data_IF_288191797055
#
_entry.id   IF_288191797055
#
_cell.length_a   1.000
_cell.length_b   1.000
_cell.length_c   1.000
_cell.angle_alpha   90.00
_cell.angle_beta   90.00
_cell.angle_gamma   90.00
#
_symmetry.space_group_name_H-M   'P 1'
#
loop_
_entity.id
_entity.type
_entity.pdbx_description
1 polymer ?
#
# COMPACT_ATOMS: atom_id res chain seq x y z
N UNK A 1 -24.92 17.76 33.37
CA UNK A 1 -25.62 17.31 31.85
C UNK A 1 -24.57 16.31 31.39
N UNK A 2 -25.32 15.07 31.98
CA UNK A 2 -24.76 13.71 32.22
C UNK A 2 -25.33 12.94 31.39
N UNK A 3 -24.75 12.36 30.40
CA UNK A 3 -25.42 11.03 29.31
C UNK A 3 -24.17 9.71 29.86
N UNK A 4 -24.50 8.86 30.88
CA UNK A 4 -24.07 7.17 31.03
C UNK A 4 -24.70 6.52 29.68
N UNK A 5 -23.34 5.48 29.55
CA UNK A 5 -23.94 4.57 28.38
C UNK A 5 -24.02 3.35 29.41
N UNK A 6 -25.37 3.31 28.91
CA UNK A 6 -25.63 1.82 29.91
C UNK A 6 -25.24 0.27 29.02
N UNK A 7 -24.57 -0.45 29.74
CA UNK A 7 -24.55 -1.87 29.29
C UNK A 7 -25.69 -2.96 29.39
N UNK A 8 -25.14 -3.84 28.37
CA UNK A 8 -26.04 -5.17 28.54
C UNK A 8 -25.17 -6.21 27.98
N UNK A 9 -25.21 -6.88 28.79
CA UNK A 9 -24.42 -8.63 28.49
C UNK A 9 -25.79 -9.76 28.90
N UNK A 10 -25.23 -10.74 28.66
CA UNK A 10 -25.93 -12.03 27.63
C UNK A 10 -26.87 -12.64 28.44
N UNK A 11 -27.67 -13.84 27.84
CA UNK A 11 -27.85 -15.10 27.92
C UNK A 11 -28.47 -16.09 26.74
N UNK A 12 -28.23 -17.28 26.30
CA UNK A 12 -28.12 -18.40 26.72
C UNK A 12 -29.62 -19.42 26.29
N UNK A 13 -29.87 -20.18 25.73
CA UNK A 13 -28.95 -21.62 25.96
C UNK A 13 -29.76 -22.47 24.49
N UNK A 14 -28.57 -23.19 24.19
CA UNK A 14 -28.44 -24.68 23.99
C UNK A 14 -29.78 -25.18 22.64
N UNK A 15 -29.34 -26.21 21.67
CA UNK A 15 -29.29 -27.44 21.60
C UNK A 15 -28.64 -28.06 20.56
N UNK A 16 -28.22 -29.42 20.96
CA UNK A 16 -27.25 -30.04 20.41
C UNK A 16 -27.68 -30.86 19.86
N UNK A 17 -26.91 -31.58 18.44
CA UNK A 17 -26.49 -32.83 18.61
C UNK A 17 -25.61 -33.50 17.15
N UNK A 18 -24.94 -34.30 17.31
CA UNK A 18 -24.25 -35.37 15.71
C UNK A 18 -23.46 -34.91 14.77
N UNK A 19 -21.78 -35.29 14.89
CA UNK A 19 -21.14 -36.00 13.73
C UNK A 19 -21.58 -37.60 13.78
N UNK A 20 -21.27 -37.95 12.61
CA UNK A 20 -19.61 -37.98 12.25
C UNK A 20 -19.24 -38.19 10.48
N UNK A 21 -17.66 -37.49 10.89
CA UNK A 21 -16.58 -38.19 9.67
C UNK A 21 -16.85 -39.66 8.69
N UNK A 22 -16.81 -39.54 7.55
CA UNK A 22 -15.49 -40.62 6.74
C UNK A 22 -15.81 -40.69 5.32
N UNK A 23 -14.66 -40.86 4.91
CA UNK A 23 -13.81 -40.60 3.56
C UNK A 23 -14.17 -42.17 2.50
N UNK A 24 -13.59 -42.48 1.81
CA UNK A 24 -13.35 -41.50 0.50
C UNK A 24 -13.66 -43.11 -0.72
N UNK A 25 -14.33 -42.48 -1.73
CA UNK A 25 -14.22 -44.30 -2.65
C UNK A 25 -14.26 -43.71 -4.42
N UNK A 26 -13.20 -43.58 -5.19
CA UNK A 26 -13.13 -44.03 -6.41
C UNK A 26 -13.69 -45.01 -6.87
N UNK A 27 -13.88 -45.25 -8.65
CA UNK A 27 -14.00 -45.96 -9.69
C UNK A 27 -15.06 -45.66 -10.38
N UNK A 28 -14.42 -46.06 -11.56
CA UNK A 28 -14.60 -46.32 -13.02
C UNK A 28 -15.43 -45.70 -13.79
N UNK A 29 -15.45 -45.57 -15.22
CA UNK A 29 -15.82 -45.38 -16.43
C UNK A 29 -16.99 -46.11 -16.65
N UNK A 30 -17.71 -45.92 -18.08
CA UNK A 30 -18.08 -46.96 -19.03
C UNK A 30 -17.78 -45.98 -20.45
N UNK A 31 -16.86 -46.77 -20.80
CA UNK A 31 -16.88 -46.66 -22.53
C UNK A 31 -18.02 -46.63 -23.22
N UNK A 32 -18.73 -46.41 -24.52
CA UNK A 32 -19.49 -46.61 -25.24
C UNK A 32 -19.29 -46.52 -26.86
N UNK A 33 -18.06 -47.00 -27.34
CA UNK A 33 -18.16 -47.29 -28.89
C UNK A 33 -18.84 -46.80 -29.55
N UNK A 34 -17.82 -46.04 -30.44
CA UNK A 34 -18.36 -45.41 -32.14
C UNK A 34 -18.33 -46.27 -32.66
N UNK A 35 -18.70 -46.56 -33.70
CA UNK A 35 -19.01 -47.56 -34.95
C UNK A 35 -19.01 -46.52 -36.75
N UNK A 36 -17.76 -47.41 -36.88
CA UNK A 36 -17.79 -46.85 -38.62
C UNK A 36 -17.83 -47.97 -39.50
N UNK A 37 -18.62 -47.02 -40.53
CA UNK A 37 -18.50 -47.98 -41.96
C UNK A 37 -18.94 -46.68 -42.73
N UNK A 38 -18.67 -47.24 -43.81
CA UNK A 38 -18.31 -45.65 -45.03
C UNK A 38 -18.98 -45.73 -46.29
N UNK A 39 -19.03 -44.66 -47.27
CA UNK A 39 -19.17 -44.77 -48.66
C UNK A 39 -18.09 -43.86 -49.07
N UNK A 40 -17.26 -44.62 -50.04
CA UNK A 40 -17.01 -43.75 -51.11
C UNK A 40 -18.14 -43.27 -51.94
N UNK A 41 -17.74 -42.82 -53.64
CA UNK A 41 -16.57 -42.23 -53.76
C UNK A 41 -17.00 -41.24 -55.06
N UNK A 42 -15.52 -40.65 -55.74
CA UNK A 42 -15.73 -40.02 -56.82
C UNK A 42 -16.40 -38.57 -57.12
N UNK A 43 -15.59 -37.26 -57.48
CA UNK A 43 -14.96 -37.15 -58.52
C UNK A 43 -13.60 -35.76 -57.91
N UNK A 44 -12.74 -35.75 -58.37
CA UNK A 44 -11.19 -35.69 -58.87
C UNK A 44 -11.53 -34.75 -60.20
N UNK A 45 -10.45 -33.82 -60.12
CA UNK A 45 -10.08 -32.76 -61.17
C UNK A 45 -9.07 -31.94 -60.08
N UNK A 46 -7.63 -32.63 -60.24
CA UNK A 46 -6.45 -32.26 -60.41
C UNK A 46 -6.11 -30.47 -59.97
N UNK A 47 -5.30 -30.50 -59.70
CA UNK A 47 -3.97 -30.58 -59.59
C UNK A 47 -3.40 -29.88 -60.43
N UNK A 48 -2.43 -28.48 -60.72
CA UNK A 48 -0.91 -28.23 -60.85
C UNK A 48 -1.10 -26.47 -60.58
N UNK A 49 -0.34 -26.44 -60.04
CA UNK A 49 0.91 -25.33 -59.81
C UNK A 49 2.07 -24.94 -59.16
N UNK A 50 2.72 -26.02 -58.02
CA UNK A 50 3.71 -25.21 -57.92
C UNK A 50 4.59 -24.46 -58.50
N UNK A 51 4.78 -23.39 -58.71
CA UNK A 51 5.88 -22.46 -59.36
C UNK A 51 5.19 -20.76 -59.00
N UNK A 52 5.72 -20.27 -57.98
CA UNK A 52 5.99 -18.66 -57.22
C UNK A 52 5.79 -18.45 -55.84
N UNK A 53 5.96 -19.52 -54.96
CA UNK A 53 6.47 -19.41 -54.17
C UNK A 53 7.86 -19.22 -53.31
N UNK A 54 8.54 -18.55 -54.55
CA UNK A 54 9.96 -18.42 -54.36
C UNK A 54 10.30 -17.16 -54.54
N UNK A 55 9.49 -15.96 -55.07
CA UNK A 55 8.97 -14.77 -55.50
C UNK A 55 9.27 -13.77 -54.58
N UNK A 56 8.44 -13.69 -53.18
CA UNK A 56 7.54 -13.04 -52.26
C UNK A 56 8.21 -12.68 -51.52
N UNK A 57 9.93 -12.74 -51.28
CA UNK A 57 10.32 -12.77 -50.02
C UNK A 57 11.57 -11.24 -50.53
N UNK A 58 10.90 -10.67 -51.48
CA UNK A 58 11.93 -9.36 -51.87
C UNK A 58 11.27 -8.04 -52.20
N UNK A 59 9.95 -7.48 -51.45
CA UNK A 59 9.57 -6.36 -51.25
C UNK A 59 9.29 -5.82 -50.31
N UNK A 60 9.82 -4.27 -50.31
CA UNK A 60 9.29 -3.52 -49.26
C UNK A 60 8.41 -3.17 -48.40
N UNK A 61 8.42 -2.60 -47.02
CA UNK A 61 7.51 -2.89 -46.12
C UNK A 61 6.07 -2.37 -46.49
N UNK A 62 5.57 -1.41 -47.36
CA UNK A 62 4.51 -0.20 -47.35
C UNK A 62 3.31 -0.63 -47.99
N UNK A 63 3.35 -2.26 -48.31
CA UNK A 63 2.54 -3.00 -49.02
C UNK A 63 1.13 -4.12 -48.03
N UNK A 64 1.78 -3.96 -46.95
CA UNK A 64 0.67 -4.69 -45.65
C UNK A 64 -0.71 -4.34 -45.60
N UNK A 65 -0.16 -2.91 -45.02
CA UNK A 65 -1.69 -1.97 -44.79
C UNK A 65 -2.58 -1.99 -46.00
N UNK A 66 -2.44 -2.44 -47.27
CA UNK A 66 -3.78 -2.81 -48.31
C UNK A 66 -4.06 -3.81 -48.68
N UNK A 67 -3.73 -5.45 -47.91
CA UNK A 67 -4.02 -6.16 -48.07
C UNK A 67 -4.73 -6.84 -46.72
N UNK A 68 -4.26 -6.38 -45.57
CA UNK A 68 -5.19 -6.80 -44.32
C UNK A 68 -7.13 -6.11 -44.38
N UNK A 69 -6.70 -4.99 -44.95
CA UNK A 69 -8.16 -4.15 -45.69
C UNK A 69 -9.30 -4.85 -46.29
N UNK A 70 -8.79 -6.12 -47.16
CA UNK A 70 -9.50 -6.44 -48.29
C UNK A 70 -9.24 -8.44 -47.38
N UNK A 71 -8.71 -8.70 -46.54
CA UNK A 71 -9.34 -10.37 -46.16
C UNK A 71 -10.20 -10.02 -45.24
N UNK A 72 -10.14 -8.59 -44.27
CA UNK A 72 -11.36 -8.72 -43.50
C UNK A 72 -12.83 -8.19 -44.00
N UNK A 73 -12.85 -7.63 -45.27
CA UNK A 73 -13.79 -7.48 -45.66
C UNK A 73 -14.35 -8.52 -46.57
N UNK A 74 -13.70 -9.62 -46.74
CA UNK A 74 -14.12 -10.92 -47.44
C UNK A 74 -14.35 -11.93 -46.35
N UNK A 75 -14.16 -11.95 -45.18
CA UNK A 75 -14.80 -12.37 -44.52
C UNK A 75 -15.92 -12.22 -43.75
N UNK A 76 -16.40 -10.81 -43.54
CA UNK A 76 -17.49 -10.53 -43.41
C UNK A 76 -18.57 -10.44 -44.57
N UNK A 77 -18.33 -10.38 -45.77
CA UNK A 77 -19.05 -10.76 -47.06
C UNK A 77 -19.37 -12.46 -47.49
N UNK A 78 -18.27 -12.83 -46.72
CA UNK A 78 -18.65 -15.06 -46.89
C UNK A 78 -19.89 -15.03 -45.95
N UNK A 79 -19.64 -14.34 -44.59
CA UNK A 79 -21.12 -14.55 -43.68
C UNK A 79 -22.04 -14.19 -44.10
N UNK A 80 -22.21 -12.99 -44.90
CA UNK A 80 -23.05 -12.37 -45.54
C UNK A 80 -23.92 -13.03 -46.92
N UNK A 81 -22.96 -13.92 -47.67
CA UNK A 81 -23.37 -13.99 -48.87
C UNK A 81 -23.96 -15.93 -49.18
N UNK A 82 -23.71 -16.35 -48.09
CA UNK A 82 -24.63 -18.05 -47.72
C UNK A 82 -26.14 -18.08 -47.54
N UNK A 83 -27.15 -16.98 -48.30
CA UNK A 83 -28.53 -17.01 -48.21
C UNK A 83 -28.74 -17.80 -48.58
N UNK A 84 -28.68 -19.35 -48.32
CA UNK A 84 -29.52 -20.35 -49.38
C UNK A 84 -30.87 -20.96 -48.60
N UNK A 85 -31.65 -20.42 -49.39
CA UNK A 85 -32.99 -21.24 -48.98
C UNK A 85 -32.88 -22.62 -49.27
N UNK A 86 -33.07 -23.41 -48.25
CA UNK A 86 -33.61 -24.98 -48.58
C UNK A 86 -34.73 -24.97 -47.67
N UNK A 87 -36.23 -25.17 -47.95
CA UNK A 87 -36.99 -25.70 -47.13
C UNK A 87 -36.86 -27.05 -47.01
N UNK A 88 -37.76 -27.02 -45.88
CA UNK A 88 -38.03 -28.17 -44.64
C UNK A 88 -38.66 -28.30 -43.66
N UNK A 89 -40.15 -28.23 -44.05
CA UNK A 89 -40.97 -28.39 -42.90
C UNK A 89 -40.82 -29.19 -41.64
N UNK A 90 -40.42 -28.67 -40.62
CA UNK A 90 -42.03 -29.22 -39.41
C UNK A 90 -41.39 -28.56 -37.97
N UNK A 91 -43.12 -27.54 -37.56
CA UNK A 91 -43.27 -27.49 -36.29
C UNK A 91 -42.39 -27.65 -35.30
N UNK A 92 -41.99 -26.24 -34.75
CA UNK A 92 -41.55 -26.46 -33.41
C UNK A 92 -41.35 -24.34 -32.75
N UNK A 93 -42.37 -24.35 -32.08
CA UNK A 93 -42.16 -22.96 -31.31
C UNK A 93 -41.46 -21.81 -31.24
N UNK A 94 -42.42 -20.88 -31.50
CA UNK A 94 -42.04 -19.23 -31.97
C UNK A 94 -41.31 -18.62 -30.79
N UNK A 95 -40.70 -19.26 -29.93
CA UNK A 95 -39.99 -18.90 -28.42
C UNK A 95 -38.72 -18.43 -29.04
N UNK A 96 -38.01 -19.59 -29.84
CA UNK A 96 -36.41 -19.98 -30.27
C UNK A 96 -35.50 -19.11 -31.27
N UNK A 97 -36.33 -18.28 -32.28
CA UNK A 97 -36.01 -17.36 -33.03
C UNK A 97 -36.18 -15.66 -32.50
N UNK A 98 -36.81 -15.36 -30.90
CA UNK A 98 -36.48 -14.13 -31.04
C UNK A 98 -35.13 -14.17 -29.83
N UNK A 99 -34.31 -15.44 -29.14
CA UNK A 99 -33.50 -15.71 -28.32
C UNK A 99 -32.04 -15.29 -29.56
N UNK A 100 -32.26 -16.16 -30.60
CA UNK A 100 -30.98 -16.06 -31.19
C UNK A 100 -30.53 -14.91 -32.17
N UNK A 101 -32.27 -14.19 -32.29
CA UNK A 101 -32.29 -12.29 -33.16
C UNK A 101 -31.12 -11.84 -32.00
N UNK A 102 -31.77 -12.10 -30.85
CA UNK A 102 -31.63 -10.96 -30.00
C UNK A 102 -29.41 -11.25 -29.39
N UNK A 103 -29.49 -12.36 -29.46
CA UNK A 103 -28.22 -12.90 -29.45
C UNK A 103 -26.78 -12.49 -30.30
N UNK A 104 -27.58 -12.62 -31.70
CA UNK A 104 -27.04 -11.88 -32.39
C UNK A 104 -26.06 -10.98 -32.76
N UNK A 105 -27.68 -10.41 -32.59
CA UNK A 105 -27.47 -8.54 -32.31
C UNK A 105 -26.54 -7.87 -31.32
N UNK A 106 -26.43 -8.80 -30.16
CA UNK A 106 -25.75 -8.80 -29.50
C UNK A 106 -24.30 -8.95 -29.60
N UNK A 107 -24.19 -9.95 -30.12
CA UNK A 107 -22.95 -10.10 -30.86
C UNK A 107 -21.97 -9.22 -31.55
N UNK A 108 -23.04 -8.54 -32.96
CA UNK A 108 -22.80 -7.64 -33.85
C UNK A 108 -22.45 -6.28 -33.15
N UNK A 109 -23.48 -5.68 -32.40
CA UNK A 109 -22.70 -4.53 -31.35
C UNK A 109 -21.65 -4.88 -30.46
N UNK A 110 -21.34 -6.11 -29.85
CA UNK A 110 -19.99 -6.08 -28.85
C UNK A 110 -18.64 -5.87 -30.13
N UNK A 111 -18.84 -6.62 -31.62
CA UNK A 111 -18.23 -6.89 -32.27
C UNK A 111 -17.85 -5.63 -32.70
N UNK A 112 -19.08 -4.32 -32.50
CA UNK A 112 -18.30 -2.86 -33.58
C UNK A 112 -17.96 -1.95 -32.03
N UNK A 113 -18.57 -2.51 -31.00
CA UNK A 113 -17.66 -1.53 -30.15
C UNK A 113 -16.07 -1.62 -29.75
N UNK A 114 -16.02 -2.96 -30.16
CA UNK A 114 -14.66 -3.90 -29.61
C UNK A 114 -13.72 -3.20 -31.09
N UNK A 115 -14.22 -3.11 -32.42
CA UNK A 115 -13.65 -2.67 -33.32
C UNK A 115 -13.32 -1.00 -33.40
N UNK A 116 -13.94 -0.33 -32.70
CA UNK A 116 -13.61 1.16 -32.53
C UNK A 116 -13.13 1.57 -31.27
N UNK A 117 -12.57 0.65 -29.97
CA UNK A 117 -11.97 0.61 -29.35
C UNK A 117 -10.56 0.40 -29.89
N UNK A 118 -10.40 -0.41 -30.66
CA UNK A 118 -9.12 -1.24 -30.90
C UNK A 118 -8.49 0.46 -32.21
N UNK A 119 -9.48 0.69 -33.03
CA UNK A 119 -9.35 1.75 -33.63
C UNK A 119 -8.75 3.23 -32.99
N UNK A 120 -9.15 3.29 -31.95
CA UNK A 120 -9.20 4.96 -31.22
C UNK A 120 -7.87 4.36 -30.40
N UNK A 121 -7.51 3.18 -30.03
CA UNK A 121 -6.18 2.81 -29.34
C UNK A 121 -5.28 2.89 -30.67
N UNK A 122 -5.40 2.65 -31.49
CA UNK A 122 -3.79 2.62 -32.58
C UNK A 122 -3.92 4.40 -32.75
N UNK A 123 -5.04 4.65 -33.07
CA UNK A 123 -4.96 6.10 -33.34
C UNK A 123 -4.03 6.75 -31.76
N UNK A 124 -4.29 6.46 -30.71
CA UNK A 124 -3.71 6.93 -29.42
C UNK A 124 -1.81 6.70 -29.76
N UNK A 125 -1.83 5.42 -29.97
CA UNK A 125 -0.24 4.76 -30.65
C UNK A 125 0.51 6.10 -31.50
N UNK A 126 -0.89 5.90 -32.13
CA UNK A 126 0.23 7.09 -33.46
C UNK A 126 0.27 8.34 -33.02
N UNK A 127 -0.81 9.19 -32.81
CA UNK A 127 -0.79 10.33 -32.34
C UNK A 127 -0.18 10.88 -30.69
N UNK A 128 0.27 9.97 -30.37
CA UNK A 128 -0.16 10.23 -28.35
C UNK A 128 -1.27 11.08 -27.92
N UNK A 129 -2.34 11.29 -28.66
CA UNK A 129 -3.40 11.92 -27.86
C UNK A 129 -4.64 11.18 -28.02
N UNK A 130 -5.19 11.36 -26.67
CA UNK A 130 -6.09 10.94 -26.48
C UNK A 130 -7.23 12.03 -25.29
N UNK A 131 -7.45 12.95 -25.14
CA UNK A 131 -8.42 13.58 -24.42
C UNK A 131 -9.79 13.38 -23.95
N UNK A 132 -9.94 13.14 -22.67
CA UNK A 132 -11.59 13.07 -22.34
C UNK A 132 -12.09 11.46 -22.92
N UNK A 133 -10.87 10.84 -23.82
CA UNK A 133 -11.51 9.60 -24.47
C UNK A 133 -11.88 8.58 -23.45
N UNK A 134 -12.44 7.33 -24.52
CA UNK A 134 -12.77 6.14 -23.47
C UNK A 134 -11.69 5.28 -24.03
N UNK A 135 -10.99 5.00 -23.44
CA UNK A 135 -9.89 3.60 -23.76
C UNK A 135 -9.88 2.92 -22.26
N UNK A 136 -11.21 2.26 -21.71
CA UNK A 136 -11.48 1.26 -20.82
C UNK A 136 -11.10 0.23 -21.22
N UNK A 137 -10.78 -1.02 -20.46
CA UNK A 137 -9.83 -1.91 -20.83
C UNK A 137 -9.00 -2.50 -22.25
N UNK A 138 -8.89 -0.99 -22.55
CA UNK A 138 -8.20 -1.55 -24.28
C UNK A 138 -6.85 -1.94 -23.34
N UNK A 139 -6.21 -2.86 -24.12
CA UNK A 139 -4.30 -3.31 -24.18
C UNK A 139 -3.31 -2.51 -24.50
N UNK A 140 -2.83 -1.83 -23.35
CA UNK A 140 -1.47 -0.92 -24.18
C UNK A 140 -0.17 -1.60 -23.22
N UNK A 141 -0.81 -3.03 -23.13
CA UNK A 141 1.06 -3.68 -22.91
C UNK A 141 2.12 -3.32 -23.80
N UNK A 142 3.25 -3.45 -23.00
CA UNK A 142 4.14 -3.12 -23.47
C UNK A 142 4.65 -1.82 -24.79
N UNK A 143 3.57 -1.24 -24.92
CA UNK A 143 2.68 0.27 -25.33
C UNK A 143 4.03 1.20 -25.35
N UNK A 144 4.27 1.89 -26.43
CA UNK A 144 5.19 3.36 -26.61
C UNK A 144 4.44 4.65 -25.99
N UNK A 145 3.83 4.94 -24.90
CA UNK A 145 3.13 6.19 -24.96
C UNK A 145 3.77 7.55 -24.18
N UNK A 146 5.20 7.75 -24.48
CA UNK A 146 5.93 8.87 -24.15
C UNK A 146 4.96 10.24 -24.00
N UNK A 147 5.47 10.67 -23.35
CA UNK A 147 4.96 12.31 -23.51
C UNK A 147 3.50 12.46 -23.86
N UNK A 148 2.65 11.25 -23.74
CA UNK A 148 0.77 10.79 -24.42
C UNK A 148 0.72 12.03 -23.87
N UNK A 149 -0.48 12.45 -24.44
CA UNK A 149 -1.93 13.30 -23.59
C UNK A 149 -3.02 13.11 -23.47
N UNK A 150 -3.14 12.09 -22.12
CA UNK A 150 -4.25 11.41 -21.89
C UNK A 150 -4.85 11.96 -20.81
N UNK A 151 -5.16 13.25 -20.84
CA UNK A 151 -5.88 14.40 -19.77
C UNK A 151 -7.08 13.57 -19.52
N UNK A 152 -7.79 13.42 -18.23
CA UNK A 152 -9.02 13.15 -18.39
C UNK A 152 -9.65 11.67 -19.11
N UNK A 153 -8.61 10.90 -19.50
CA UNK A 153 -9.06 9.77 -20.50
C UNK A 153 -9.69 8.81 -19.47
N UNK A 154 -10.71 7.94 -20.09
CA UNK A 154 -10.96 6.95 -19.21
C UNK A 154 -9.88 5.62 -19.09
N UNK A 155 -8.69 5.34 -18.58
CA UNK A 155 -8.54 3.87 -18.48
C UNK A 155 -8.77 2.59 -17.94
N UNK A 156 -10.09 2.68 -17.59
CA UNK A 156 -10.53 1.93 -16.44
C UNK A 156 -10.29 0.15 -16.70
N UNK A 157 -9.43 -0.44 -15.78
CA UNK A 157 -9.32 -1.63 -16.16
C UNK A 157 -8.46 -2.15 -17.72
N UNK A 158 -7.86 -1.12 -18.02
CA UNK A 158 -6.76 -1.06 -19.04
C UNK A 158 -5.65 -1.88 -18.78
N UNK A 159 -4.97 -2.74 -19.76
CA UNK A 159 -3.55 -3.40 -19.38
C UNK A 159 -2.81 -2.32 -19.81
N UNK A 160 -1.69 -1.90 -19.04
CA UNK A 160 -0.57 -0.71 -19.68
C UNK A 160 0.86 -1.95 -18.63
N UNK A 161 0.49 -2.95 -18.75
CA UNK A 161 1.73 -3.56 -18.15
C UNK A 161 2.97 -3.05 -18.95
N UNK A 162 3.91 -3.16 -18.20
CA UNK A 162 5.42 -3.32 -19.15
C UNK A 162 5.40 -1.69 -20.06
N UNK A 163 4.41 -1.12 -20.00
CA UNK A 163 4.24 0.55 -20.83
C UNK A 163 4.90 1.43 -20.73
N UNK A 164 5.80 2.58 -21.54
CA UNK A 164 6.10 3.23 -21.45
C UNK A 164 5.42 4.71 -21.34
N UNK A 165 5.24 5.37 -20.04
CA UNK A 165 4.47 6.18 -19.84
C UNK A 165 5.37 7.52 -19.04
N UNK A 166 6.63 7.65 -19.68
CA UNK A 166 7.46 8.58 -19.46
C UNK A 166 6.79 10.13 -19.82
N UNK A 167 7.40 10.85 -18.92
CA UNK A 167 6.82 12.51 -19.31
C UNK A 167 5.03 12.85 -20.01
N UNK A 168 4.12 11.42 -19.83
CA UNK A 168 2.45 11.40 -20.03
C UNK A 168 2.18 12.40 -19.31
N UNK A 169 0.91 13.09 -20.05
CA UNK A 169 0.01 13.93 -18.81
C UNK A 169 -1.19 13.10 -18.84
N UNK A 170 -1.72 12.45 -17.65
CA UNK A 170 -2.67 11.58 -17.18
C UNK A 170 -3.55 12.35 -16.25
N UNK A 171 -3.58 13.68 -16.25
CA UNK A 171 -3.97 14.63 -15.42
C UNK A 171 -5.75 14.10 -14.94
N UNK A 172 -5.96 14.00 -13.99
CA UNK A 172 -8.02 13.50 -13.69
C UNK A 172 -8.30 12.67 -14.98
N UNK A 173 -6.85 11.23 -15.42
CA UNK A 173 -7.37 10.52 -16.07
C UNK A 173 -8.33 9.37 -14.85
N UNK A 174 -9.00 8.01 -15.27
CA UNK A 174 -9.51 7.20 -14.53
C UNK A 174 -8.45 6.20 -15.12
N UNK A 175 -8.31 5.61 -14.14
CA UNK A 175 -7.44 4.43 -13.86
C UNK A 175 -7.78 3.36 -13.01
N UNK A 176 -8.99 3.27 -12.26
CA UNK A 176 -9.69 2.04 -11.41
C UNK A 176 -9.21 1.33 -12.00
N UNK A 177 -8.49 -0.05 -11.39
CA UNK A 177 -8.36 -1.10 -11.46
C UNK A 177 -7.22 -1.72 -12.53
N UNK A 178 -6.62 -0.62 -13.20
CA UNK A 178 -5.68 -0.51 -14.85
C UNK A 178 -4.67 -1.33 -14.03
N UNK A 179 -3.67 -1.91 -14.61
CA UNK A 179 -2.85 -2.83 -14.30
C UNK A 179 -1.48 -2.11 -15.22
N UNK A 180 -0.63 -1.41 -14.25
CA UNK A 180 0.62 -0.52 -15.25
C UNK A 180 1.51 -1.12 -13.97
N UNK A 181 1.31 -2.34 -14.06
CA UNK A 181 2.85 -3.35 -12.97
C UNK A 181 4.01 -3.39 -14.18
N UNK A 182 5.33 -2.59 -13.72
CA UNK A 182 6.23 -2.94 -14.48
C UNK A 182 6.48 -1.79 -15.31
N UNK A 183 5.43 -0.85 -15.34
CA UNK A 183 5.29 0.06 -16.21
C UNK A 183 6.25 1.54 -16.06
N UNK A 184 6.56 2.38 -17.11
CA UNK A 184 7.56 3.10 -16.73
C UNK A 184 6.79 4.67 -16.78
N UNK A 185 7.05 5.23 -15.76
CA UNK A 185 6.00 6.57 -15.11
C UNK A 185 7.06 7.93 -14.58
N UNK A 186 7.78 7.18 -15.38
CA UNK A 186 9.10 8.35 -14.72
C UNK A 186 8.64 9.66 -14.97
N UNK A 187 8.45 10.85 -13.89
CA UNK A 187 7.96 12.02 -14.83
C UNK A 187 6.72 12.80 -15.40
N UNK A 188 6.18 11.49 -15.09
CA UNK A 188 4.41 11.64 -15.39
C UNK A 188 3.79 12.48 -14.94
N UNK A 189 2.62 12.84 -15.47
CA UNK A 189 1.74 13.90 -14.28
C UNK A 189 0.35 13.10 -14.20
N UNK A 190 0.09 12.52 -13.29
CA UNK A 190 -1.07 11.55 -12.32
C UNK A 190 -2.04 12.78 -11.59
N UNK A 191 -1.66 14.33 -11.76
CA UNK A 191 -2.69 14.93 -10.66
C UNK A 191 -3.85 14.75 -10.82
N UNK A 192 -4.90 14.42 -9.39
CA UNK A 192 -6.49 14.10 -9.72
C UNK A 192 -6.33 12.91 -10.00
N UNK A 193 -5.51 12.28 -11.00
CA UNK A 193 -6.35 10.83 -11.04
C UNK A 193 -6.45 10.08 -10.47
N UNK A 194 -7.48 8.96 -11.06
CA UNK A 194 -8.04 8.30 -10.24
C UNK A 194 -7.42 6.70 -10.15
N UNK A 195 -6.25 6.08 -9.47
CA UNK A 195 -5.76 4.66 -9.71
C UNK A 195 -6.47 3.72 -8.80
N UNK A 196 -7.30 4.23 -8.25
CA UNK A 196 -7.78 3.08 -6.56
C UNK A 196 -8.16 1.69 -7.43
N UNK A 197 -7.68 1.04 -6.71
CA UNK A 197 -7.37 -0.62 -7.27
C UNK A 197 -6.56 -1.26 -8.11
N UNK A 198 -5.86 -0.13 -8.70
CA UNK A 198 -4.94 -0.54 -9.74
C UNK A 198 -3.57 -1.02 -9.38
N UNK A 199 -2.82 -1.55 -10.25
CA UNK A 199 -1.34 -2.51 -10.08
C UNK A 199 -0.22 -2.10 -10.37
N UNK A 200 0.31 -1.39 -9.40
CA UNK A 200 1.52 -0.47 -9.98
C UNK A 200 3.05 -1.46 -9.52
N UNK A 201 2.51 -2.59 -9.12
CA UNK A 201 4.03 -3.26 -8.60
C UNK A 201 4.94 -3.49 -9.43
N UNK A 202 6.32 -2.61 -8.77
CA UNK A 202 7.34 -2.63 -9.30
C UNK A 202 7.53 -1.56 -10.80
N UNK A 203 6.51 -1.08 -10.87
CA UNK A 203 6.86 0.80 -11.61
C UNK A 203 7.27 1.41 -11.21
N UNK A 204 8.06 2.03 -12.55
CA UNK A 204 9.35 3.34 -11.90
C UNK A 204 8.00 4.17 -11.82
N UNK A 205 7.81 5.44 -10.98
CA UNK A 205 6.96 6.57 -10.78
C UNK A 205 7.76 7.63 -10.35
N UNK A 206 9.39 7.37 -10.47
CA UNK A 206 10.44 8.14 -9.96
C UNK A 206 9.80 9.88 -10.90
N UNK A 207 10.21 10.87 -9.80
CA UNK A 207 9.84 12.09 -10.14
C UNK A 207 8.23 12.76 -10.90
N UNK A 208 7.14 11.53 -10.43
CA UNK A 208 6.07 11.47 -11.15
C UNK A 208 4.96 12.56 -10.30
N UNK A 209 4.46 13.19 -10.67
CA UNK A 209 3.49 14.39 -10.16
C UNK A 209 2.27 13.33 -10.04
N UNK A 210 1.96 12.89 -8.81
CA UNK A 210 0.52 12.20 -8.03
C UNK A 210 -0.01 13.25 -7.14
N UNK A 211 0.03 14.75 -7.37
CA UNK A 211 -0.74 15.57 -6.32
C UNK A 211 -2.40 15.29 -6.53
N UNK A 212 -2.74 15.30 -5.24
CA UNK A 212 -4.31 14.59 -5.44
C UNK A 212 -4.95 13.71 -5.16
N UNK A 213 -3.52 12.75 -6.20
CA UNK A 213 -4.27 11.59 -6.85
C UNK A 213 -4.90 10.62 -5.53
N UNK A 214 -5.72 9.61 -6.02
CA UNK A 214 -6.47 9.13 -5.59
C UNK A 214 -5.65 7.57 -5.40
N UNK A 215 -5.56 6.61 -4.42
CA UNK A 215 -4.47 5.65 -4.81
C UNK A 215 -5.40 4.36 -4.16
N UNK A 216 -6.38 4.83 -3.12
CA UNK A 216 -7.07 4.03 -2.12
C UNK A 216 -6.84 2.43 -2.89
N UNK A 217 -6.63 1.43 -1.63
CA UNK A 217 -6.44 -0.41 -2.01
C UNK A 217 -5.42 -0.07 -3.56
N UNK A 218 -4.21 0.41 -3.98
CA UNK A 218 -3.77 -0.12 -4.93
C UNK A 218 -2.69 -0.69 -4.33
N UNK A 219 -1.79 -1.56 -5.47
CA UNK A 219 -0.82 -2.36 -5.08
C UNK A 219 0.16 -1.74 -5.77
N UNK A 220 1.38 -1.16 -4.74
CA UNK A 220 2.22 -0.44 -5.31
C UNK A 220 3.73 -1.53 -4.66
N UNK A 221 3.54 -2.59 -4.33
CA UNK A 221 4.71 -3.43 -3.65
C UNK A 221 5.81 -2.95 -4.74
N UNK A 222 7.06 -2.81 -4.07
CA UNK A 222 8.22 -2.25 -5.12
C UNK A 222 8.27 -1.63 -5.92
N UNK A 223 7.15 -1.12 -6.29
CA UNK A 223 7.11 0.42 -6.89
C UNK A 223 8.17 1.45 -6.06
N UNK A 224 8.84 2.02 -7.52
CA UNK A 224 9.95 3.11 -7.25
C UNK A 224 9.12 4.57 -7.15
N UNK A 225 9.22 5.17 -6.15
CA UNK A 225 8.45 6.52 -6.28
C UNK A 225 8.89 7.11 -5.23
N UNK A 226 10.28 6.91 -5.61
CA UNK A 226 11.70 8.86 -5.47
C UNK A 226 11.56 9.94 -5.92
N UNK A 227 11.49 11.00 -4.86
CA UNK A 227 10.99 12.02 -5.16
C UNK A 227 9.49 12.40 -6.20
N UNK A 228 8.96 11.46 -6.16
CA UNK A 228 7.50 11.79 -6.00
C UNK A 228 6.89 12.66 -5.84
N UNK A 229 5.71 13.79 -6.00
CA UNK A 229 4.80 14.60 -5.47
C UNK A 229 3.61 13.97 -5.35
N UNK A 230 3.45 13.57 -3.53
CA UNK A 230 2.24 13.22 -3.07
C UNK A 230 1.28 13.97 -2.27
N UNK A 231 2.07 14.83 -2.35
CA UNK A 231 1.06 16.05 -1.72
C UNK A 231 -0.56 16.15 -1.92
N UNK A 232 -1.21 15.43 -0.60
CA UNK A 232 -2.65 15.14 -0.53
C UNK A 232 -3.07 14.18 -1.00
N UNK A 233 -2.00 13.17 -1.27
CA UNK A 233 -2.46 11.75 -2.29
C UNK A 233 -3.86 10.50 -0.95
N UNK A 234 -4.33 10.06 -1.99
CA UNK A 234 -5.26 8.99 -0.99
C UNK A 234 -4.58 7.70 -0.97
N UNK A 235 -4.36 7.25 -0.02
CA UNK A 235 -3.21 5.90 0.02
C UNK A 235 -4.30 4.88 0.50
N UNK A 236 -5.45 5.07 1.45
CA UNK A 236 -5.86 4.50 2.40
C UNK A 236 -5.91 3.16 1.84
N UNK A 237 -5.25 2.08 3.01
CA UNK A 237 -4.98 0.20 2.77
C UNK A 237 -4.22 -0.09 1.09
N UNK A 238 -3.77 1.50 0.97
CA UNK A 238 -2.60 0.84 -0.53
C UNK A 238 -1.74 -0.19 0.49
N UNK A 239 -0.87 -1.03 -0.78
CA UNK A 239 0.00 -1.96 -0.45
C UNK A 239 1.03 -1.40 -1.00
N UNK A 240 2.21 -0.67 0.16
CA UNK A 240 3.15 -0.39 -0.08
C UNK A 240 4.56 -1.42 -0.19
N UNK A 241 4.49 -2.40 0.25
CA UNK A 241 5.20 -3.17 0.98
C UNK A 241 6.70 -3.36 0.05
N UNK A 242 7.75 -2.55 0.45
CA UNK A 242 9.28 -2.79 0.42
C UNK A 242 8.80 -1.70 -0.86
N UNK A 243 8.03 -0.61 -1.21
CA UNK A 243 8.35 0.30 -1.89
C UNK A 243 9.08 1.62 -1.43
N UNK A 244 9.90 2.18 -2.40
CA UNK A 244 10.91 3.41 -2.50
C UNK A 244 10.44 4.57 -3.18
N UNK A 245 10.06 5.15 -1.45
CA UNK A 245 9.22 6.71 -1.29
C UNK A 245 10.30 7.67 -0.92
N UNK A 246 11.83 7.54 -1.02
CA UNK A 246 13.08 8.20 -0.50
C UNK A 246 12.55 9.80 -1.07
N UNK A 247 12.88 10.47 -0.50
CA UNK A 247 12.78 12.32 -0.81
C UNK A 247 11.22 12.31 -1.51
N UNK A 248 10.35 11.68 -1.23
CA UNK A 248 9.15 11.40 -1.71
C UNK A 248 8.27 12.58 -0.93
N UNK A 249 7.39 13.38 -1.46
CA UNK A 249 6.54 14.57 -0.53
C UNK A 249 5.12 14.06 -0.38
N UNK A 250 4.72 13.50 0.65
CA UNK A 250 3.91 12.87 1.00
C UNK A 250 2.90 13.85 2.16
N UNK A 251 3.13 15.36 2.06
CA UNK A 251 2.37 16.48 2.76
C UNK A 251 1.44 16.49 2.65
N UNK A 252 0.19 16.24 4.20
CA UNK A 252 -0.87 16.24 4.23
C UNK A 252 -1.97 15.04 3.72
N UNK A 253 -0.95 13.84 3.07
CA UNK A 253 -1.23 12.43 2.24
C UNK A 253 -2.27 11.59 3.47
N UNK A 254 -2.79 11.04 3.06
CA UNK A 254 -4.03 10.06 3.92
C UNK A 254 -3.40 8.64 3.77
N UNK A 255 -2.91 7.96 4.34
CA UNK A 255 -2.28 6.62 4.05
C UNK A 255 -2.44 5.95 5.40
N UNK A 256 -3.67 5.81 5.93
CA UNK A 256 -4.36 5.23 7.29
C UNK A 256 -4.83 3.68 6.78
N UNK A 257 -4.14 2.74 7.44
CA UNK A 257 -3.97 1.54 7.27
C UNK A 257 -3.28 0.85 6.12
N UNK A 258 -2.37 1.50 5.56
CA UNK A 258 -1.50 1.49 4.57
C UNK A 258 -0.63 0.19 5.23
N UNK A 259 -0.15 -0.61 4.16
CA UNK A 259 1.34 -1.35 4.39
C UNK A 259 2.33 -1.18 3.64
N UNK A 260 3.47 -0.62 4.78
CA UNK A 260 4.54 0.03 4.00
C UNK A 260 5.55 -0.47 4.81
N UNK A 261 5.08 -2.31 5.08
CA UNK A 261 6.66 -2.86 5.63
C UNK A 261 7.84 -2.78 4.55
N UNK A 262 8.67 -2.78 5.18
CA UNK A 262 9.89 -2.54 4.76
C UNK A 262 10.58 -1.91 3.53
N UNK A 263 9.19 -0.50 3.62
CA UNK A 263 9.26 0.68 2.92
C UNK A 263 10.85 1.85 2.89
N UNK A 264 11.23 2.36 1.79
CA UNK A 264 12.22 3.38 1.90
C UNK A 264 11.44 4.98 2.22
N UNK A 265 11.43 4.87 3.24
CA UNK A 265 11.23 6.51 3.37
C UNK A 265 12.24 7.69 3.78
N UNK A 266 13.70 7.10 3.62
CA UNK A 266 14.59 8.29 3.76
C UNK A 266 14.49 9.67 3.36
N UNK A 267 14.93 10.69 4.30
CA UNK A 267 14.41 11.93 3.76
C UNK A 267 13.15 12.65 3.35
N UNK A 268 12.04 11.07 3.40
CA UNK A 268 10.48 11.28 3.03
C UNK A 268 10.22 13.14 3.36
N UNK A 269 9.27 13.89 2.96
CA UNK A 269 7.92 14.37 3.34
C UNK A 269 6.95 14.26 3.77
N UNK A 270 6.43 13.75 4.99
CA UNK A 270 5.54 13.09 6.20
C UNK A 270 4.64 14.25 6.50
N UNK A 271 4.98 15.23 6.56
CA UNK A 271 4.13 16.72 7.36
C UNK A 271 2.86 16.36 7.46
N UNK A 272 2.19 16.39 8.32
CA UNK A 272 0.35 16.33 8.62
C UNK A 272 0.18 15.19 8.20
N UNK A 273 0.80 13.86 7.84
CA UNK A 273 0.22 12.74 6.88
C UNK A 273 -0.32 11.90 7.88
N UNK A 274 -1.61 11.28 7.55
CA UNK A 274 -2.19 10.52 8.21
C UNK A 274 -1.80 9.08 8.16
N UNK A 275 -0.96 8.29 9.16
CA UNK A 275 -0.87 6.99 8.72
C UNK A 275 -1.18 6.53 9.90
N UNK A 276 -2.53 6.55 10.63
CA UNK A 276 -3.12 6.30 11.58
C UNK A 276 -3.64 4.44 11.11
N UNK A 277 -3.03 3.43 12.19
CA UNK A 277 -3.53 1.95 12.13
C UNK A 277 -2.40 1.09 10.79
N UNK A 278 -1.26 1.96 10.21
CA UNK A 278 -0.63 1.70 9.31
C UNK A 278 0.28 0.62 9.45
N UNK A 279 0.99 -0.18 8.74
CA UNK A 279 2.26 -0.77 9.16
C UNK A 279 3.53 -0.50 8.24
N UNK A 280 4.49 0.01 9.90
CA UNK A 280 5.82 0.79 8.85
C UNK A 280 6.71 -0.58 9.81
N UNK A 281 6.49 -1.54 9.85
CA UNK A 281 7.58 -3.01 10.17
C UNK A 281 9.29 -3.09 9.58
N UNK A 282 10.01 -2.51 9.90
CA UNK A 282 11.27 -2.24 9.58
C UNK A 282 11.25 -1.67 8.33
N UNK A 283 10.59 -0.32 7.96
CA UNK A 283 10.48 0.21 7.25
C UNK A 283 11.61 1.96 7.65
N UNK A 284 12.28 1.97 6.74
CA UNK A 284 13.44 3.43 6.66
C UNK A 284 12.72 4.81 6.36
N UNK A 285 13.16 5.06 7.34
CA UNK A 285 12.33 6.83 8.04
C UNK A 285 13.44 7.28 8.21
N UNK A 286 14.52 7.20 7.82
CA UNK A 286 15.75 7.80 8.44
C UNK A 286 15.75 8.97 7.98
N UNK A 287 15.67 10.39 8.82
CA UNK A 287 15.49 11.45 8.20
C UNK A 287 14.49 12.39 7.99
N UNK A 288 13.45 11.30 7.99
CA UNK A 288 11.86 11.52 7.26
C UNK A 288 11.74 12.58 8.71
N UNK A 289 10.62 13.54 7.66
CA UNK A 289 10.29 15.14 8.24
C UNK A 289 8.29 14.34 8.88
N UNK A 290 8.05 13.81 9.63
CA UNK A 290 6.88 13.71 10.32
C UNK A 290 6.24 14.61 11.31
N UNK A 291 6.69 15.84 10.94
CA UNK A 291 6.26 17.01 11.80
C UNK A 291 4.77 16.90 11.58
N UNK A 292 4.06 16.68 12.81
CA UNK A 292 2.21 16.89 13.08
C UNK A 292 1.71 15.82 12.58
N UNK A 293 2.23 14.78 12.16
CA UNK A 293 1.61 13.49 11.48
C UNK A 293 0.98 12.73 12.35
N UNK A 294 0.17 12.15 12.33
CA UNK A 294 -0.78 11.27 12.81
C UNK A 294 -0.34 9.61 12.83
N UNK A 295 0.03 9.33 13.38
CA UNK A 295 0.53 7.40 13.78
C UNK A 295 -0.05 6.60 14.59
N UNK A 296 -1.55 7.05 15.34
CA UNK A 296 -1.98 6.41 16.43
C UNK A 296 -1.81 5.00 15.68
N UNK A 297 -1.79 4.36 16.77
CA UNK A 297 -1.75 2.84 16.42
C UNK A 297 -1.03 2.05 15.30
N UNK A 298 -0.01 2.84 14.90
CA UNK A 298 0.72 2.15 13.84
C UNK A 298 1.83 1.33 14.08
N UNK A 299 2.04 0.46 13.42
CA UNK A 299 2.90 -0.75 13.80
C UNK A 299 4.40 -0.47 13.07
N UNK A 300 5.45 -0.08 14.21
CA UNK A 300 6.59 0.67 13.56
C UNK A 300 7.98 -0.51 14.58
N UNK A 301 7.35 -1.67 14.54
CA UNK A 301 8.48 -2.74 14.82
C UNK A 301 9.63 -2.58 13.94
N UNK A 302 10.54 -2.36 15.07
CA UNK A 302 12.16 -2.68 14.10
C UNK A 302 12.14 -1.35 13.22
N UNK A 303 11.40 -0.13 12.85
CA UNK A 303 11.49 0.98 11.86
C UNK A 303 12.92 1.50 12.16
N UNK A 304 13.59 1.86 11.28
CA UNK A 304 14.46 2.72 11.71
C UNK A 304 14.06 4.25 11.28
N UNK A 305 13.97 5.31 12.55
CA UNK A 305 13.90 6.70 12.61
C UNK A 305 14.70 7.47 12.99
N UNK A 306 16.21 7.04 12.87
CA UNK A 306 17.01 7.56 13.32
C UNK A 306 16.96 9.27 12.75
N UNK A 307 17.51 10.02 13.32
CA UNK A 307 17.27 11.63 12.77
C UNK A 307 16.23 11.91 12.37
N UNK A 308 14.51 11.71 12.38
CA UNK A 308 13.63 11.82 11.99
C UNK A 308 13.28 12.75 12.79
N UNK A 309 12.43 13.84 12.32
CA UNK A 309 11.97 14.72 12.68
C UNK A 309 10.21 14.46 12.85
N UNK A 310 9.88 14.80 14.55
CA UNK A 310 8.33 14.11 15.25
C UNK A 310 7.72 15.09 16.08
N UNK A 311 8.54 16.49 15.97
CA UNK A 311 8.08 17.45 16.65
C UNK A 311 6.20 17.54 16.52
N UNK A 312 5.60 17.38 17.64
CA UNK A 312 4.43 17.14 17.57
C UNK A 312 3.31 16.33 17.24
N UNK A 313 4.44 14.99 17.05
CA UNK A 313 4.12 13.85 16.63
C UNK A 313 2.61 13.53 17.16
N UNK A 314 1.83 12.43 16.61
CA UNK A 314 0.79 11.70 17.34
C UNK A 314 0.85 10.38 17.52
N UNK A 315 1.50 9.64 18.29
CA UNK A 315 2.34 7.97 18.72
C UNK A 315 1.30 7.42 19.56
N UNK A 316 0.14 7.51 20.07
CA UNK A 316 -0.73 7.23 20.93
C UNK A 316 -1.32 5.43 20.81
N UNK A 317 -0.68 4.84 21.55
CA UNK A 317 -0.90 3.11 21.23
C UNK A 317 -0.14 2.57 20.13
N UNK A 318 1.08 3.64 19.45
CA UNK A 318 1.52 3.39 18.53
C UNK A 318 2.72 1.59 18.96
N UNK A 319 3.03 0.64 18.39
CA UNK A 319 3.99 -0.16 18.51
C UNK A 319 5.50 0.25 17.58
N UNK A 320 6.15 0.77 19.18
CA UNK A 320 7.84 0.85 18.09
C UNK A 320 8.77 0.12 18.37
N UNK A 321 8.29 -1.03 19.49
CA UNK A 321 9.15 -2.23 19.71
C UNK A 321 10.12 -2.10 19.02
N UNK A 322 11.46 -2.48 19.86
CA UNK A 322 12.77 -2.20 18.80
C UNK A 322 12.93 -1.47 17.65
N UNK A 323 12.19 -0.47 17.89
CA UNK A 323 12.73 0.67 16.81
C UNK A 323 13.86 1.68 16.92
N UNK A 324 14.65 2.14 16.16
CA UNK A 324 15.97 3.02 16.42
C UNK A 324 15.30 4.41 16.11
N UNK A 325 15.68 5.23 17.12
CA UNK A 325 15.12 6.40 16.88
C UNK A 325 16.10 7.65 17.68
N UNK A 326 17.59 6.50 17.67
CA UNK A 326 18.81 7.71 17.98
C UNK A 326 18.56 9.09 17.59
N UNK A 327 18.73 10.06 18.36
CA UNK A 327 18.68 11.31 17.73
C UNK A 327 17.02 11.75 17.51
N UNK A 328 16.37 11.21 17.65
CA UNK A 328 14.80 11.66 17.09
C UNK A 328 14.54 12.66 17.77
N UNK A 329 13.86 13.94 17.10
CA UNK A 329 12.91 14.88 17.68
C UNK A 329 11.44 14.66 17.72
N UNK A 330 10.92 14.39 19.12
CA UNK A 330 9.87 14.29 19.75
C UNK A 330 9.64 15.33 20.48
N UNK A 331 9.62 16.51 20.55
CA UNK A 331 9.21 17.46 21.03
C UNK A 331 7.56 17.71 21.09
N UNK A 332 7.22 17.80 22.34
CA UNK A 332 5.95 18.12 21.96
C UNK A 332 4.95 16.82 21.77
N UNK A 333 5.45 15.21 21.16
CA UNK A 333 5.06 14.35 20.91
C UNK A 333 3.59 13.96 22.01
N UNK A 334 3.10 13.15 21.37
CA UNK A 334 1.91 12.51 22.10
C UNK A 334 2.21 10.73 22.11
N UNK A 335 2.94 10.27 22.98
CA UNK A 335 3.07 8.76 23.04
C UNK A 335 2.34 8.07 24.10
N UNK A 336 1.95 8.48 24.83
CA UNK A 336 0.61 7.85 25.67
C UNK A 336 0.27 6.45 25.45
N UNK A 337 0.52 5.73 26.32
CA UNK A 337 0.44 4.11 25.97
C UNK A 337 1.02 3.85 25.01
N UNK A 338 2.55 4.17 24.62
CA UNK A 338 2.97 3.46 23.51
C UNK A 338 4.21 2.45 23.67
N UNK A 339 3.90 1.52 22.81
CA UNK A 339 4.90 0.50 23.08
C UNK A 339 6.47 1.12 22.72
N UNK A 340 7.45 0.91 23.70
CA UNK A 340 8.80 1.40 22.95
C UNK A 340 9.75 0.26 23.79
N UNK A 341 9.46 -0.61 24.45
CA UNK A 341 10.02 -1.92 24.88
C UNK A 341 11.39 -2.18 23.67
N UNK A 342 12.40 -2.25 24.16
CA UNK A 342 13.72 -2.36 23.74
C UNK A 342 14.26 -1.36 22.79
N UNK A 343 13.47 -0.13 22.36
CA UNK A 343 13.79 0.58 21.68
C UNK A 343 15.01 1.64 21.56
N UNK A 344 15.81 2.07 20.74
CA UNK A 344 17.00 2.98 20.86
C UNK A 344 16.48 4.52 20.93
N UNK A 345 16.43 5.36 21.61
CA UNK A 345 16.90 6.50 22.21
C UNK A 345 17.82 7.46 22.34
N UNK A 346 18.98 6.88 22.24
CA UNK A 346 19.65 7.66 22.51
C UNK A 346 20.15 9.15 21.58
N UNK A 347 20.22 9.93 22.54
CA UNK A 347 20.44 11.35 22.31
C UNK A 347 18.84 11.95 21.94
N UNK A 348 17.90 11.34 22.02
CA UNK A 348 16.78 11.51 21.39
C UNK A 348 16.51 13.19 21.90
N UNK A 349 15.20 14.05 21.30
CA UNK A 349 14.89 15.29 22.27
C UNK A 349 13.21 14.76 22.34
N UNK A 350 12.84 14.71 23.53
CA UNK A 350 11.37 14.33 24.13
C UNK A 350 10.89 15.75 25.15
N UNK A 351 11.30 17.03 24.72
CA UNK A 351 11.04 17.68 25.50
C UNK A 351 9.28 18.14 25.41
N UNK A 352 9.19 18.21 26.57
CA UNK A 352 7.72 18.04 27.03
C UNK A 352 6.77 17.16 26.06
N UNK A 353 7.36 15.77 25.40
CA UNK A 353 6.53 14.81 25.44
C UNK A 353 5.84 14.18 26.41
N UNK A 354 4.62 13.63 25.76
CA UNK A 354 3.52 12.82 26.59
C UNK A 354 3.70 11.30 26.04
N UNK A 355 4.39 10.82 27.72
CA UNK A 355 4.54 9.61 27.25
C UNK A 355 3.81 8.49 28.82
N UNK A 356 2.38 9.08 29.24
CA UNK A 356 1.44 8.95 29.92
C UNK A 356 1.76 7.46 29.62
N UNK A 357 1.73 6.16 30.51
CA UNK A 357 1.09 4.91 30.47
C UNK A 357 1.92 4.21 29.82
N UNK A 358 3.14 5.37 28.82
CA UNK A 358 4.10 4.54 27.54
C UNK A 358 4.97 3.50 28.81
N UNK A 359 5.49 1.94 27.82
CA UNK A 359 6.26 1.25 28.07
C UNK A 359 7.52 1.58 27.31
N UNK A 360 8.46 1.53 28.09
CA UNK A 360 9.87 1.67 27.83
C UNK A 360 10.89 1.12 28.81
N UNK A 361 10.47 -0.75 28.83
CA UNK A 361 11.39 -1.34 29.35
C UNK A 361 12.47 -1.83 28.62
N UNK A 362 13.60 -1.41 29.22
CA UNK A 362 15.20 -1.93 28.53
C UNK A 362 15.06 -1.04 27.07
N UNK A 363 14.36 0.50 27.26
CA UNK A 363 14.78 0.78 26.59
C UNK A 363 15.78 1.94 26.55
N UNK A 364 16.75 2.38 25.68
CA UNK A 364 17.78 2.90 25.90
C UNK A 364 17.43 4.61 25.35
N UNK A 365 17.69 5.54 26.31
CA UNK A 365 17.48 6.76 26.73
C UNK A 365 19.06 7.58 27.12
N UNK A 366 20.08 7.09 26.57
CA UNK A 366 21.58 7.78 26.90
C UNK A 366 21.39 8.94 26.63
N UNK A 367 21.99 9.97 27.50
CA UNK A 367 21.70 11.25 26.61
C UNK A 367 20.98 11.75 26.27
N UNK A 368 19.21 11.59 26.58
CA UNK A 368 18.19 11.74 25.98
C UNK A 368 17.65 13.21 26.46
N UNK A 369 17.22 13.86 26.27
CA UNK A 369 16.36 15.43 26.94
C UNK A 369 15.05 14.84 26.71
N UNK A 370 14.53 14.76 28.29
CA UNK A 370 12.87 14.36 28.68
C UNK A 370 13.06 15.80 29.43
N UNK A 371 13.60 16.96 29.54
CA UNK A 371 12.91 17.91 30.24
C UNK A 371 11.15 18.24 30.14
N UNK A 372 10.94 18.52 31.61
CA UNK A 372 9.13 18.58 30.97
C UNK A 372 8.85 17.15 30.77
N UNK A 373 9.33 16.28 30.02
CA UNK A 373 8.32 14.85 30.28
C UNK A 373 7.24 15.00 30.34
N UNK A 374 6.07 14.02 30.28
CA UNK A 374 5.20 13.88 31.23
C UNK A 374 4.98 12.45 31.02
N UNK A 375 5.71 11.54 32.18
CA UNK A 375 6.09 9.89 32.30
C UNK A 375 4.98 9.40 33.34
N UNK A 376 3.83 9.93 33.60
CA UNK A 376 3.05 9.20 34.70
C UNK A 376 2.84 7.81 34.30
N UNK A 377 3.01 7.26 35.63
CA UNK A 377 2.73 5.57 35.25
C UNK A 377 3.43 4.93 33.64
N UNK A 378 4.22 5.72 33.63
CA UNK A 378 5.04 4.73 32.79
C UNK A 378 5.71 3.57 33.11
N UNK A 379 6.48 2.71 32.13
CA UNK A 379 7.40 1.57 32.66
C UNK A 379 8.45 1.92 32.12
N UNK A 380 9.32 1.65 32.57
CA UNK A 380 10.89 2.49 32.74
C UNK A 380 11.95 1.16 33.40
N UNK A 381 11.42 -0.12 33.45
CA UNK A 381 12.17 -1.45 33.85
C UNK A 381 13.36 -1.32 33.25
N UNK A 382 14.90 -1.30 34.08
CA UNK A 382 16.05 -2.06 33.40
C UNK A 382 16.20 -0.85 32.31
N UNK A 383 15.88 -0.07 32.31
CA UNK A 383 15.76 1.40 30.81
C UNK A 383 16.88 2.37 31.02
N UNK A 384 17.65 2.78 29.95
CA UNK A 384 18.99 2.87 30.33
C UNK A 384 19.25 4.41 30.03
N UNK A 385 19.37 4.88 30.82
CA UNK A 385 18.75 6.43 31.39
C UNK A 385 20.48 7.34 31.59
N UNK A 386 21.21 6.94 31.13
CA UNK A 386 22.38 7.53 31.82
C UNK A 386 23.20 8.69 31.18
N UNK A 387 23.10 9.55 31.90
CA UNK A 387 23.53 11.03 31.62
C UNK A 387 21.74 11.91 30.83
N UNK A 388 20.73 11.10 31.03
CA UNK A 388 19.21 11.86 30.22
C UNK A 388 19.33 13.19 31.14
N UNK A 389 18.37 13.70 30.76
CA UNK A 389 17.77 15.13 30.87
C UNK A 389 16.75 15.11 31.68
N UNK A 390 16.08 14.85 32.68
CA UNK A 390 14.70 14.74 33.38
C UNK A 390 14.77 15.95 34.17
N UNK A 391 14.72 17.40 34.07
CA UNK A 391 14.61 18.15 34.86
C UNK A 391 13.27 18.62 34.59
N UNK A 392 12.50 18.89 35.67
CA UNK A 392 11.08 19.07 35.57
C UNK A 392 10.27 17.98 34.78
N UNK A 393 10.69 16.77 34.80
CA UNK A 393 10.00 15.83 34.08
C UNK A 393 8.78 15.12 35.46
N UNK A 394 7.98 15.18 35.15
CA UNK A 394 6.54 14.16 35.68
C UNK A 394 6.86 13.05 35.59
N UNK A 395 7.59 12.00 36.64
CA UNK A 395 7.60 10.37 36.80
C UNK A 395 6.64 10.25 38.04
N UNK A 396 5.56 10.70 38.23
CA UNK A 396 4.42 10.13 39.09
C UNK A 396 4.02 8.72 38.97
N UNK A 397 3.73 7.54 39.71
CA UNK A 397 3.98 6.51 39.71
C UNK A 397 4.46 5.47 38.78
N UNK A 398 5.41 6.33 38.03
CA UNK A 398 6.27 5.44 37.17
C UNK A 398 7.29 4.20 37.76
N UNK A 399 6.89 3.20 36.63
CA UNK A 399 8.06 2.31 37.70
C UNK A 399 9.11 1.88 36.70
N UNK A 400 10.39 2.21 37.53
CA UNK A 400 11.75 2.95 37.40
C UNK A 400 12.66 1.43 38.00
N UNK A 401 11.95 0.23 38.20
CA UNK A 401 12.90 -0.66 38.74
C UNK A 401 13.92 -1.35 37.77
N UNK A 402 14.91 -1.27 38.52
CA UNK A 402 16.35 -1.53 37.65
C UNK A 402 16.88 -0.39 37.09
N UNK A 403 16.31 0.59 36.31
CA UNK A 403 16.72 1.30 35.62
C UNK A 403 18.24 2.17 35.98
N UNK A 404 18.98 2.51 35.03
CA UNK A 404 20.30 3.23 34.88
C UNK A 404 20.66 4.91 34.97
N UNK A 405 19.98 5.35 35.95
CA UNK A 405 20.02 6.78 35.94
C UNK A 405 21.32 7.15 35.92
N UNK A 406 22.49 6.47 36.23
CA UNK A 406 23.80 7.15 36.22
C UNK A 406 24.18 8.73 36.01
N UNK A 407 24.26 9.71 36.68
CA UNK A 407 24.66 10.84 36.44
C UNK A 407 23.44 11.48 35.46
N UNK A 408 22.21 11.09 35.68
CA UNK A 408 20.70 11.50 35.13
C UNK A 408 20.40 13.41 35.93
N UNK A 409 20.31 14.08 35.23
CA UNK A 409 19.59 15.12 35.99
C UNK A 409 18.39 15.10 36.10
N UNK A 410 17.74 14.66 37.27
CA UNK A 410 16.53 14.56 38.06
C UNK A 410 16.16 16.11 38.87
N UNK A 411 16.51 16.77 38.42
CA UNK A 411 16.20 18.40 39.48
C UNK A 411 15.07 19.09 38.89
N UNK A 412 14.25 19.03 40.20
CA UNK A 412 12.83 18.83 39.94
C UNK A 412 11.64 18.40 39.41
N UNK A 413 12.44 16.99 39.30
CA UNK A 413 11.54 15.82 38.37
C UNK A 413 10.60 15.63 40.07
N UNK A 414 9.12 15.31 39.33
CA UNK A 414 7.81 14.72 40.35
C UNK A 414 7.85 13.12 40.14
N UNK A 415 8.63 12.63 41.17
CA UNK A 415 8.69 11.18 41.37
C UNK A 415 7.72 10.32 42.29
N UNK A 416 6.84 10.95 42.72
CA UNK A 416 5.96 10.55 44.00
C UNK A 416 5.36 9.36 43.12
N UNK A 417 5.22 8.69 44.19
CA UNK A 417 4.74 7.19 44.34
C UNK A 417 5.44 6.28 43.36
N UNK A 418 6.76 6.73 42.40
CA UNK A 418 7.53 6.07 41.23
C UNK A 418 8.46 4.99 42.40
N UNK A 419 8.55 3.43 41.44
CA UNK A 419 9.19 2.81 41.99
C UNK A 419 10.72 2.19 41.86
N UNK A 420 11.42 2.68 42.05
CA UNK A 420 12.84 2.76 41.78
C UNK A 420 13.38 1.83 42.39
N UNK A 421 12.84 0.61 42.83
CA UNK A 421 13.83 -0.20 43.53
C UNK A 421 15.22 -1.14 42.47
N UNK A 422 15.77 -1.11 43.45
CA UNK A 422 17.37 -1.81 42.70
C UNK A 422 17.92 -0.73 41.63
N UNK A 423 17.09 0.60 41.12
CA UNK A 423 17.72 1.45 40.09
C UNK A 423 18.75 1.87 40.24
N UNK A 424 20.23 1.98 39.45
CA UNK A 424 21.43 2.59 39.86
C UNK A 424 21.36 4.21 39.60
N UNK A 425 21.43 5.54 40.68
CA UNK A 425 21.71 6.76 40.53
C UNK A 425 22.75 7.02 40.62
N UNK A 426 23.56 6.46 40.92
CA UNK A 426 25.24 6.63 41.10
C UNK A 426 25.53 8.34 40.23
N UNK A 427 25.55 9.40 40.98
CA UNK A 427 25.83 10.80 40.69
C UNK A 427 24.49 11.60 40.05
N UNK A 428 23.73 10.91 39.82
CA UNK A 428 22.73 11.56 39.69
C UNK A 428 22.12 12.75 40.40
N UNK A 429 21.07 14.18 40.06
CA UNK A 429 21.20 15.11 40.51
C UNK A 429 19.75 15.22 40.84
N UNK A 430 19.31 14.97 41.91
CA UNK A 430 17.76 15.15 42.82
C UNK A 430 17.58 16.19 43.25
N UNK A 431 18.23 17.27 43.13
CA UNK A 431 17.75 18.83 43.88
C UNK A 431 16.70 19.09 43.37
N UNK A 432 16.11 19.37 44.27
CA UNK A 432 14.55 19.85 44.48
C UNK A 432 13.64 18.66 44.14
N UNK A 433 13.66 17.69 43.84
CA UNK A 433 13.32 16.44 43.22
C UNK A 433 12.21 16.23 44.17
N UNK A 434 10.86 15.82 44.11
CA UNK A 434 9.76 15.20 44.72
C UNK A 434 9.54 13.40 44.84
N UNK A 435 10.35 12.96 46.41
CA UNK A 435 10.41 11.41 46.31
C UNK A 435 9.46 10.81 47.14
N UNK A 436 8.42 11.99 47.69
CA UNK A 436 7.18 11.41 48.73
C UNK A 436 6.38 10.15 47.94
N UNK A 437 6.39 9.16 49.08
CA UNK A 437 5.92 7.62 48.96
C UNK A 437 6.87 6.56 47.58
N UNK A 438 7.93 7.38 46.85
CA UNK A 438 8.69 6.83 45.76
C UNK A 438 9.70 5.29 46.89
N UNK A 439 9.33 4.35 46.59
CA UNK A 439 10.22 3.27 47.26
C UNK A 439 11.63 3.06 46.19
N UNK A 440 12.42 3.51 47.27
CA UNK A 440 13.98 3.72 46.64
C UNK A 440 14.66 2.09 47.02
N UNK A 441 14.04 0.84 47.82
CA UNK A 441 14.53 -0.38 48.64
C UNK A 441 15.60 -0.88 47.61
N UNK A 442 17.00 -0.79 47.61
CA UNK A 442 18.25 -1.41 47.07
C UNK A 442 18.56 -0.63 46.03
N UNK A 443 17.98 0.70 46.11
CA UNK A 443 18.92 1.49 44.65
C UNK A 443 20.25 2.17 45.13
N UNK A 444 20.62 2.36 44.13
CA UNK A 444 21.91 2.74 44.40
C UNK A 444 21.97 4.57 44.29
N UNK A 445 22.40 5.34 45.44
CA UNK A 445 21.91 6.61 45.44
C UNK A 445 22.98 7.37 45.03
N UNK A 446 22.56 9.10 44.74
CA UNK A 446 23.68 9.70 44.28
C UNK A 446 25.32 9.20 44.59
N UNK A 447 25.10 9.21 45.95
CA UNK A 447 26.51 9.05 46.60
C UNK A 447 27.37 7.54 46.65
N UNK A 448 26.50 6.87 45.96
CA UNK A 448 26.87 5.49 45.55
C UNK A 448 26.16 4.87 46.99
N UNK A 449 25.64 5.10 48.00
CA UNK A 449 25.30 3.99 49.01
C UNK A 449 24.22 3.18 48.85
N UNK A 450 23.84 2.28 48.70
CA UNK A 450 22.55 1.46 48.52
C UNK A 450 21.19 1.88 49.93
N UNK A 451 20.32 2.35 48.81
CA UNK A 451 19.17 2.44 50.14
C UNK A 451 18.46 0.97 51.15
N UNK A 452 18.73 1.47 52.02
CA UNK A 452 17.88 0.04 52.80
C UNK A 452 16.84 -0.68 51.82
#
# INVERSE_FOLDING_TARGET
MSESYSRSKPNSERHLRHRPDIKPLNSAMPQTKAKVYPLFAESSEAINSKQSLTQLAQAQPERRHHRLKLVSSILVSIVAASGGFAVWQSSRSGQDLGDRFLTQKFVEDRATEQFKLESLRQQTLDTKQCVECNLSRANFRDANLRSAYLWKANLSGADLQDAYLESADLRGANLVGADLSYALLKLANLGYANLSQARLSHGDLTQANLWQVNLKTAHLQQANLTETDLRGAVLHQADLQGANLSQANLDSAQVSGADLTGAKLTQANLQRANLERSKLIQADLTGANLQKANLGSAQLMQANLSAAQLNEVVLWVANLEQANLEKVSLQRARLGYAKLTQANLAGANLTDAVLEGANLEDANLEEADLSGAKLERSILIGAFLKSANLREANLQEADLRGAYLGSANLRSASLQGANLRGANLKGASLKGANLREANLTGAILPNGKIAP
#
